data_IF_871242576224
#
_entry.id   IF_871242576224
#
_cell.length_a   1.000
_cell.length_b   1.000
_cell.length_c   1.000
_cell.angle_alpha   90.00
_cell.angle_beta   90.00
_cell.angle_gamma   90.00
#
_symmetry.space_group_name_H-M   'P 1'
#
loop_
_entity.id
_entity.type
_entity.pdbx_description
1 polymer ?
#
# COMPACT_ATOMS: atom_id res chain seq x y z
N UNK A 1 69.36 24.52 -2.96
CA UNK A 1 68.43 24.25 -1.62
C UNK A 1 66.85 23.37 -2.53
N UNK A 2 67.19 22.16 -2.70
CA UNK A 2 65.87 21.37 -2.69
C UNK A 2 65.70 20.91 -1.27
N UNK A 3 64.56 21.43 -0.70
CA UNK A 3 63.97 20.74 0.37
C UNK A 3 62.70 19.65 -0.55
N UNK A 4 62.87 18.23 -0.31
CA UNK A 4 62.34 17.34 0.00
C UNK A 4 61.23 16.97 0.69
N UNK A 5 60.10 17.73 1.32
CA UNK A 5 59.23 17.36 2.45
C UNK A 5 58.24 16.03 2.15
N UNK A 6 59.70 15.14 2.64
CA UNK A 6 59.06 13.71 2.80
C UNK A 6 56.92 13.96 3.35
N UNK A 7 56.46 13.27 2.26
CA UNK A 7 54.82 13.83 2.59
C UNK A 7 54.60 12.18 3.21
N UNK A 8 54.50 12.23 4.53
CA UNK A 8 54.44 10.83 5.19
C UNK A 8 52.79 10.62 4.75
N UNK A 9 52.42 9.50 4.22
CA UNK A 9 51.25 8.75 3.95
C UNK A 9 50.42 8.21 5.25
N UNK A 10 51.08 7.97 6.04
CA UNK A 10 50.46 7.81 7.40
C UNK A 10 49.85 8.89 8.31
N UNK A 11 50.08 10.26 8.08
CA UNK A 11 49.36 11.12 8.61
C UNK A 11 47.83 11.52 7.81
N UNK A 12 48.18 11.06 6.48
CA UNK A 12 46.68 11.69 5.83
C UNK A 12 45.86 10.36 5.77
N UNK A 13 46.24 8.86 6.03
CA UNK A 13 45.16 7.80 6.24
C UNK A 13 44.18 7.96 7.13
N UNK A 14 44.73 8.56 8.19
CA UNK A 14 44.90 8.88 10.43
C UNK A 14 42.75 9.16 9.64
N UNK A 15 42.82 10.50 9.00
CA UNK A 15 41.55 11.70 9.36
C UNK A 15 40.73 11.00 8.08
N UNK A 16 41.60 10.58 6.86
CA UNK A 16 40.31 9.68 6.11
C UNK A 16 40.14 8.52 6.14
N UNK A 17 40.00 7.80 7.32
CA UNK A 17 39.45 6.55 8.06
C UNK A 17 38.58 6.79 8.97
N UNK A 18 39.06 8.52 9.50
CA UNK A 18 37.70 8.56 10.51
C UNK A 18 36.35 9.23 10.15
N UNK A 19 37.29 10.08 8.67
CA UNK A 19 35.83 10.36 7.67
C UNK A 19 35.08 9.53 7.32
N UNK A 20 35.64 8.51 6.55
CA UNK A 20 34.88 7.07 6.30
C UNK A 20 34.11 6.64 7.35
N UNK A 21 34.71 6.59 8.78
CA UNK A 21 34.16 6.06 9.87
C UNK A 21 33.05 6.93 10.72
N UNK A 22 33.02 8.36 10.60
CA UNK A 22 31.97 9.27 10.40
C UNK A 22 30.58 9.68 9.49
N UNK A 23 31.18 9.11 8.10
CA UNK A 23 30.58 8.93 7.19
C UNK A 23 29.55 7.36 6.97
N UNK A 24 30.03 6.85 7.63
CA UNK A 24 29.07 5.18 7.97
C UNK A 24 28.19 5.18 9.14
N UNK A 25 28.39 6.26 10.41
CA UNK A 25 27.94 6.38 11.38
C UNK A 25 26.80 7.44 11.26
N UNK A 26 26.48 8.36 10.29
CA UNK A 26 25.25 9.22 10.08
C UNK A 26 24.63 8.05 9.80
N UNK A 27 23.16 8.07 10.76
CA UNK A 27 22.36 6.76 10.31
C UNK A 27 21.28 8.22 9.49
N UNK A 28 20.53 7.15 8.66
CA UNK A 28 19.71 7.47 7.56
C UNK A 28 18.69 8.61 8.36
N UNK A 29 18.75 9.41 8.01
CA UNK A 29 17.72 10.59 8.23
C UNK A 29 16.42 10.02 8.01
N UNK A 30 15.49 9.61 8.71
CA UNK A 30 14.36 9.18 8.53
C UNK A 30 13.61 10.49 7.94
N UNK A 31 13.07 10.60 6.33
CA UNK A 31 12.28 11.30 5.67
C UNK A 31 11.01 10.71 5.99
N UNK A 32 10.32 11.91 6.79
CA UNK A 32 9.06 11.73 6.67
C UNK A 32 8.34 11.43 5.15
N UNK A 33 7.91 10.42 4.59
CA UNK A 33 7.34 10.02 3.45
C UNK A 33 5.72 10.18 3.79
N UNK A 34 5.66 11.40 3.09
CA UNK A 34 4.31 12.50 2.85
C UNK A 34 3.60 11.20 2.51
N UNK A 35 2.93 9.93 2.70
CA UNK A 35 2.15 8.72 1.97
C UNK A 35 0.88 9.83 0.95
N UNK A 36 0.64 8.93 -0.50
CA UNK A 36 -0.43 9.36 -1.13
C UNK A 36 -1.22 8.32 -1.47
N UNK A 37 -2.35 8.07 -0.66
CA UNK A 37 -3.27 7.34 -1.51
C UNK A 37 -4.28 7.66 -2.70
N UNK A 38 -4.77 7.24 -3.40
CA UNK A 38 -5.90 6.66 -4.22
C UNK A 38 -6.46 5.51 -3.81
N UNK A 39 -7.94 6.04 -3.66
CA UNK A 39 -9.46 4.89 -3.37
C UNK A 39 -9.70 4.82 -4.66
N UNK A 40 -10.40 3.69 -4.87
CA UNK A 40 -11.22 3.47 -6.59
C UNK A 40 -12.23 2.15 -6.01
N UNK A 41 -13.40 2.66 -6.91
CA UNK A 41 -14.92 1.58 -7.04
C UNK A 41 -15.52 2.07 -8.18
N UNK A 42 -16.47 1.26 -8.45
CA UNK A 42 -17.11 1.56 -9.78
C UNK A 42 -18.61 1.47 -9.21
N UNK A 43 -19.27 1.86 -10.03
CA UNK A 43 -20.53 2.43 -9.98
C UNK A 43 -21.06 2.35 -11.49
N UNK A 44 -21.58 0.51 -11.60
CA UNK A 44 -22.69 0.48 -13.52
C UNK A 44 -21.48 0.66 -14.39
N UNK A 45 -21.17 1.42 -15.23
CA UNK A 45 -20.14 1.04 -16.36
C UNK A 45 -18.81 2.54 -15.88
N UNK A 46 -18.91 3.31 -15.15
CA UNK A 46 -18.26 4.40 -14.38
C UNK A 46 -17.44 4.08 -13.13
N UNK A 47 -16.04 3.81 -13.09
CA UNK A 47 -14.98 3.95 -12.37
C UNK A 47 -14.92 5.11 -11.73
N UNK A 48 -14.97 5.23 -10.49
CA UNK A 48 -14.22 6.49 -9.97
C UNK A 48 -13.27 6.38 -8.67
N UNK A 49 -12.38 7.56 -9.01
CA UNK A 49 -11.14 7.34 -8.04
C UNK A 49 -11.53 9.07 -6.81
N UNK A 50 -11.12 8.65 -5.87
CA UNK A 50 -10.32 9.42 -5.26
C UNK A 50 -8.93 9.62 -4.45
N UNK A 51 -8.32 10.51 -4.35
CA UNK A 51 -6.73 10.95 -3.83
C UNK A 51 -7.08 11.79 -2.52
N UNK A 52 -5.82 11.50 -1.68
CA UNK A 52 -5.30 12.47 -0.74
C UNK A 52 -4.34 11.93 -0.43
N UNK A 53 -3.44 13.16 0.49
CA UNK A 53 -2.61 12.83 1.30
C UNK A 53 -2.11 11.83 2.40
N UNK A 54 -1.61 11.39 3.09
CA UNK A 54 -2.18 10.99 4.37
C UNK A 54 -2.18 12.31 5.50
N UNK A 55 -1.71 13.18 5.24
CA UNK A 55 -2.14 14.57 6.10
C UNK A 55 -3.81 14.80 5.85
N UNK A 56 -4.36 14.26 5.22
CA UNK A 56 -6.20 14.30 4.62
C UNK A 56 -6.18 15.61 3.78
N UNK A 57 -5.47 16.39 3.32
CA UNK A 57 -4.70 17.25 1.98
C UNK A 57 -5.33 16.58 0.84
N UNK A 58 -6.19 17.17 0.09
CA UNK A 58 -6.85 16.43 -1.54
C UNK A 58 -5.90 16.46 -2.39
N UNK A 59 -5.13 15.59 -3.69
CA UNK A 59 -4.22 15.36 -4.50
C UNK A 59 -5.11 16.51 -5.67
N UNK A 60 -4.98 17.50 -5.87
CA UNK A 60 -5.27 18.13 -6.70
C UNK A 60 -4.05 18.41 -8.18
N UNK A 61 -5.34 17.87 -9.35
CA UNK A 61 -4.10 17.98 -10.61
C UNK A 61 -3.47 17.22 -10.25
N UNK A 62 -3.56 16.16 -9.71
CA UNK A 62 -2.51 14.82 -9.71
C UNK A 62 -2.71 14.13 -11.18
N UNK A 63 -1.98 13.28 -11.69
CA UNK A 63 -2.14 12.23 -13.01
C UNK A 63 -2.68 11.26 -12.36
N UNK A 64 -3.70 10.57 -12.98
CA UNK A 64 -4.33 9.86 -13.34
C UNK A 64 -3.79 8.61 -14.21
N UNK A 65 -3.48 7.59 -14.39
CA UNK A 65 -3.18 7.00 -14.85
C UNK A 65 -3.82 5.39 -15.48
N UNK A 66 -4.17 4.81 -16.06
CA UNK A 66 -4.87 3.28 -15.79
C UNK A 66 -4.41 2.64 -17.06
N UNK A 67 -4.27 1.44 -16.31
CA UNK A 67 -3.67 0.11 -17.24
C UNK A 67 -4.49 -1.31 -17.20
N UNK A 68 -4.21 -1.86 -18.35
CA UNK A 68 -4.64 -3.43 -18.33
C UNK A 68 -4.09 -4.34 -17.16
N UNK A 69 -4.25 -5.60 -17.25
CA UNK A 69 -3.70 -6.22 -16.67
C UNK A 69 -2.39 -6.92 -17.04
N UNK A 70 -2.36 -6.41 -18.60
CA UNK A 70 -0.79 -6.89 -19.14
C UNK A 70 -0.13 -5.66 -19.53
N UNK A 71 -0.42 -4.25 -18.69
CA UNK A 71 0.43 -3.22 -18.17
C UNK A 71 0.34 -2.07 -19.61
N UNK A 72 -0.78 -2.28 -20.68
CA UNK A 72 -1.04 -1.72 -21.30
C UNK A 72 -1.46 -0.15 -20.83
N UNK A 73 -1.39 1.09 -20.88
CA UNK A 73 -2.26 2.03 -20.99
C UNK A 73 -3.33 2.32 -21.50
N UNK A 74 -4.85 2.40 -21.33
CA UNK A 74 -6.27 2.64 -21.64
C UNK A 74 -6.36 3.66 -20.92
N UNK A 75 -6.46 4.78 -20.24
CA UNK A 75 -6.34 5.95 -20.25
C UNK A 75 -5.46 7.02 -19.27
N UNK A 76 -5.80 8.25 -19.35
CA UNK A 76 -5.57 8.98 -18.81
C UNK A 76 -5.85 10.27 -18.47
N UNK A 77 -5.88 11.13 -17.06
CA UNK A 77 -6.52 11.71 -16.48
C UNK A 77 -6.20 12.65 -15.66
N UNK A 78 -6.90 13.43 -15.04
CA UNK A 78 -5.84 14.18 -13.66
C UNK A 78 -7.30 14.70 -12.49
N UNK A 79 -7.05 14.50 -11.41
CA UNK A 79 -7.73 15.09 -10.31
C UNK A 79 -8.17 16.29 -10.32
N UNK A 80 -9.33 16.12 -9.75
CA UNK A 80 -10.32 17.85 -10.00
C UNK A 80 -9.93 18.00 -8.68
N UNK A 81 -10.29 19.93 -8.00
CA UNK A 81 -9.78 20.15 -6.39
C UNK A 81 -10.31 19.17 -5.52
N UNK A 82 -11.18 18.58 -5.50
CA UNK A 82 -11.48 18.06 -4.48
C UNK A 82 -10.80 16.19 -4.48
N UNK A 83 -10.37 16.31 -5.10
CA UNK A 83 -9.07 14.97 -5.52
C UNK A 83 -9.78 13.62 -6.01
N UNK A 84 -10.74 14.48 -7.00
CA UNK A 84 -11.33 13.22 -7.47
C UNK A 84 -11.14 12.82 -9.03
N UNK A 85 -11.49 11.91 -9.70
CA UNK A 85 -11.61 11.92 -11.32
C UNK A 85 -12.82 10.88 -11.42
N UNK A 86 -13.03 10.67 -12.69
CA UNK A 86 -14.19 9.53 -13.11
C UNK A 86 -14.16 9.42 -14.60
N UNK A 87 -14.03 8.15 -14.84
CA UNK A 87 -14.01 7.88 -16.48
C UNK A 87 -15.39 6.79 -16.75
N UNK A 88 -15.34 7.01 -17.82
CA UNK A 88 -16.53 5.52 -18.34
C UNK A 88 -15.55 4.43 -18.59
N UNK A 89 -15.44 3.20 -18.42
CA UNK A 89 -14.67 1.81 -18.58
C UNK A 89 -14.73 1.14 -19.92
N UNK A 90 -14.45 1.54 -20.93
CA UNK A 90 -14.22 0.88 -22.47
C UNK A 90 -14.63 -0.70 -22.06
N UNK A 91 -14.00 -1.43 -21.23
CA UNK A 91 -14.14 -2.62 -20.87
C UNK A 91 -14.24 -3.50 -19.50
N UNK A 92 -15.50 -3.80 -18.85
CA UNK A 92 -15.28 -4.33 -17.69
C UNK A 92 -14.26 -5.66 -17.20
N UNK A 93 -13.11 -5.41 -17.18
CA UNK A 93 -12.13 -6.13 -16.64
C UNK A 93 -11.39 -5.76 -15.82
N UNK A 94 -10.18 -6.68 -15.09
CA UNK A 94 -9.16 -6.35 -14.21
C UNK A 94 -8.66 -5.33 -14.42
N UNK A 95 -8.31 -3.88 -14.26
CA UNK A 95 -7.43 -3.03 -14.44
C UNK A 95 -6.46 -2.57 -13.02
N UNK A 96 -5.33 -1.58 -13.34
CA UNK A 96 -4.53 -1.09 -12.46
C UNK A 96 -4.92 0.27 -12.85
N UNK A 97 -5.14 1.05 -11.91
CA UNK A 97 -5.25 2.81 -11.45
C UNK A 97 -3.91 3.32 -10.82
N UNK A 98 -3.58 4.28 -11.26
CA UNK A 98 -1.95 4.45 -10.80
C UNK A 98 -1.90 6.09 -10.77
N UNK A 99 -2.00 6.71 -9.19
CA UNK A 99 -1.93 8.16 -8.88
C UNK A 99 -0.20 8.26 -8.87
N UNK A 100 0.04 9.49 -10.25
CA UNK A 100 1.28 10.26 -9.53
C UNK A 100 0.61 11.69 -9.22
N UNK A 101 0.81 12.36 -7.85
CA UNK A 101 0.57 13.29 -7.17
C UNK A 101 2.28 14.04 -7.19
N UNK A 102 3.19 13.73 -8.23
CA UNK A 102 4.72 14.51 -8.17
C UNK A 102 5.88 14.06 -7.39
N UNK A 103 6.54 14.87 -7.39
CA UNK A 103 8.12 14.60 -6.57
C UNK A 103 7.92 13.06 -5.95
N UNK A 104 7.60 11.73 -6.44
CA UNK A 104 7.80 10.50 -6.37
C UNK A 104 6.46 9.90 -5.37
N UNK A 105 5.64 11.11 -5.13
CA UNK A 105 4.66 10.58 -4.35
C UNK A 105 3.35 9.75 -5.54
N UNK A 106 3.68 8.45 -5.54
CA UNK A 106 2.73 7.71 -6.42
C UNK A 106 1.88 6.73 -5.58
N UNK A 107 0.65 5.81 -5.81
CA UNK A 107 0.00 5.18 -4.95
C UNK A 107 -0.88 4.45 -6.17
N UNK A 108 -1.04 3.16 -6.12
CA UNK A 108 -2.31 2.30 -7.03
C UNK A 108 -2.82 1.40 -6.39
N UNK A 109 -4.05 1.37 -7.49
CA UNK A 109 -5.05 0.85 -7.00
C UNK A 109 -5.23 -0.45 -8.07
N UNK A 110 -5.83 -1.47 -7.51
CA UNK A 110 -6.12 -2.84 -8.89
C UNK A 110 -8.16 -2.61 -8.67
N UNK A 111 -8.06 -2.72 -9.98
CA UNK A 111 -9.56 -3.16 -9.63
C UNK A 111 -9.40 -4.56 -9.96
N UNK A 112 -10.71 -5.62 -10.08
CA UNK A 112 -10.73 -7.20 -10.59
C UNK A 112 -11.81 -6.84 -11.30
N UNK A 113 -12.37 -7.91 -11.95
CA UNK A 113 -13.46 -7.83 -12.91
C UNK A 113 -14.58 -8.07 -11.62
N UNK A 114 -14.78 -8.94 -10.47
CA UNK A 114 -15.52 -8.71 -9.58
C UNK A 114 -15.97 -7.16 -8.94
N UNK A 115 -15.80 -6.35 -9.03
CA UNK A 115 -15.80 -5.06 -8.51
C UNK A 115 -17.11 -4.39 -9.72
N UNK A 116 -16.61 -5.05 -10.70
CA UNK A 116 -17.66 -4.57 -11.97
C UNK A 116 -19.56 -5.17 -11.91
N UNK A 117 -18.61 -6.46 -11.19
CA UNK A 117 -20.50 -7.08 -11.27
C UNK A 117 -21.10 -6.61 -9.84
N UNK A 118 -20.18 -6.44 -8.63
CA UNK A 118 -20.52 -5.92 -7.14
C UNK A 118 -20.73 -4.57 -6.91
N UNK A 119 -21.11 -3.93 -8.56
CA UNK A 119 -21.13 -2.46 -8.32
C UNK A 119 -22.36 -2.08 -7.25
N UNK A 120 -22.56 -1.11 -6.04
CA UNK A 120 -23.48 -1.10 -4.95
C UNK A 120 -25.00 -0.59 -5.53
N UNK A 121 -25.19 -0.74 -7.05
CA UNK A 121 -26.42 -0.52 -7.18
C UNK A 121 -27.40 -1.38 -8.15
N UNK A 122 -28.09 -2.78 -7.34
CA UNK A 122 -28.59 -3.49 -7.54
C UNK A 122 -29.68 -4.00 -6.13
N UNK A 123 -30.68 -3.28 -6.64
CA UNK A 123 -31.74 -3.54 -5.17
C UNK A 123 -32.39 -2.68 -4.34
N UNK A 124 -32.11 -1.16 -4.65
CA UNK A 124 -33.18 -0.32 -4.16
C UNK A 124 -33.52 0.54 -5.05
N UNK A 125 -34.62 0.31 -6.46
CA UNK A 125 -35.54 0.55 -5.74
C UNK A 125 -36.34 0.20 -7.13
N UNK A 126 -37.37 -0.67 -6.49
CA UNK A 126 -38.39 -1.28 -7.69
C UNK A 126 -39.83 -1.46 -6.72
N UNK A 127 -40.14 -1.28 -5.23
CA UNK A 127 -41.76 -1.19 -4.86
C UNK A 127 -42.19 -0.42 -4.16
N UNK A 128 -41.83 0.82 -4.30
CA UNK A 128 -42.95 1.52 -3.72
C UNK A 128 -43.65 2.70 -4.45
N UNK A 129 -44.22 3.01 -5.42
CA UNK A 129 -45.22 3.42 -5.63
C UNK A 129 -46.44 3.52 -5.78
N UNK A 130 -47.61 2.47 -5.69
CA UNK A 130 -49.14 2.56 -5.80
C UNK A 130 -49.42 1.22 -4.51
N UNK A 131 -50.32 1.79 -4.02
CA UNK A 131 -51.70 1.87 -3.96
C UNK A 131 -51.72 1.43 -2.71
N UNK A 132 -52.73 3.46 -1.72
CA UNK A 132 -53.97 3.44 -0.80
C UNK A 132 -54.14 2.99 0.27
N UNK A 133 -54.48 3.87 0.83
CA UNK A 133 -54.72 4.30 2.46
C UNK A 133 -56.10 2.56 2.83
N UNK A 134 -56.00 2.54 3.86
CA UNK A 134 -57.22 1.65 4.77
C UNK A 134 -57.00 1.20 5.98
N UNK A 135 -57.98 1.58 6.47
CA UNK A 135 -57.70 1.23 8.30
C UNK A 135 -58.08 0.02 8.90
N UNK A 136 -57.48 -0.15 10.28
CA UNK A 136 -58.12 -0.75 11.33
C UNK A 136 -57.20 -2.59 11.35
N UNK A 137 -56.86 -3.01 12.26
CA UNK A 137 -56.93 -3.77 13.33
C UNK A 137 -57.46 -4.90 12.92
N UNK A 138 -56.37 -6.42 13.09
CA UNK A 138 -56.58 -7.62 14.17
C UNK A 138 -55.30 -8.12 14.82
N UNK A 139 -55.37 -8.67 15.79
CA UNK A 139 -54.96 -9.57 16.47
C UNK A 139 -53.74 -11.28 16.28
N UNK A 140 -53.31 -10.91 17.01
CA UNK A 140 -52.26 -12.08 17.12
C UNK A 140 -52.46 -13.28 17.11
N UNK A 141 -51.47 -14.20 16.20
CA UNK A 141 -51.15 -15.48 16.66
C UNK A 141 -49.83 -15.67 15.87
N UNK A 142 -48.54 -16.12 16.89
CA UNK A 142 -47.89 -16.61 16.39
C UNK A 142 -47.82 -18.37 15.89
N UNK A 143 -46.84 -18.79 15.24
CA UNK A 143 -46.05 -19.91 15.52
C UNK A 143 -44.91 -20.05 15.71
N UNK A 144 -44.41 -19.93 17.48
CA UNK A 144 -43.32 -20.31 17.71
C UNK A 144 -42.40 -21.81 17.26
N UNK A 145 -42.08 -20.85 15.71
CA UNK A 145 -40.98 -21.82 15.23
C UNK A 145 -40.38 -20.83 14.22
N UNK A 146 -39.42 -20.15 14.52
CA UNK A 146 -38.29 -18.80 14.00
C UNK A 146 -37.52 -18.35 14.08
N UNK A 147 -37.33 -18.21 15.83
CA UNK A 147 -35.98 -17.36 15.83
C UNK A 147 -34.25 -18.06 15.46
N UNK A 148 -34.51 -19.76 15.69
CA UNK A 148 -33.46 -19.81 14.61
C UNK A 148 -32.90 -19.92 13.14
N UNK A 149 -34.36 -19.73 12.50
CA UNK A 149 -34.43 -19.87 10.94
C UNK A 149 -34.08 -18.02 11.06
N UNK A 150 -34.21 -17.40 11.90
CA UNK A 150 -34.26 -15.93 11.84
C UNK A 150 -32.92 -15.71 12.28
N UNK A 151 -32.17 -16.22 13.33
CA UNK A 151 -30.25 -15.98 13.49
C UNK A 151 -29.83 -16.85 12.34
N UNK A 152 -30.21 -17.68 12.26
CA UNK A 152 -29.15 -18.59 10.40
C UNK A 152 -29.87 -17.73 9.15
N UNK A 153 -30.56 -17.02 9.02
CA UNK A 153 -31.13 -16.18 7.95
C UNK A 153 -30.18 -14.65 7.65
N UNK A 154 -30.01 -14.14 9.00
CA UNK A 154 -29.50 -12.86 9.43
C UNK A 154 -27.81 -13.01 9.29
N UNK A 155 -27.41 -14.28 9.60
CA UNK A 155 -25.82 -14.31 9.77
C UNK A 155 -25.64 -14.56 8.49
N UNK A 156 -26.48 -15.21 7.15
CA UNK A 156 -26.14 -15.80 6.09
C UNK A 156 -26.44 -14.32 5.07
N UNK A 157 -27.35 -13.40 5.64
CA UNK A 157 -27.28 -11.93 5.34
C UNK A 157 -25.62 -11.36 5.58
N UNK A 158 -25.74 -11.64 6.90
CA UNK A 158 -24.43 -10.25 7.02
C UNK A 158 -23.45 -11.13 6.53
N UNK A 159 -23.14 -12.51 6.71
CA UNK A 159 -21.42 -13.08 5.75
C UNK A 159 -21.94 -12.52 4.47
N UNK A 160 -22.55 -12.44 3.74
CA UNK A 160 -23.10 -11.98 2.25
C UNK A 160 -22.86 -10.89 2.37
N UNK A 161 -22.95 -10.25 3.36
CA UNK A 161 -22.64 -8.56 3.17
C UNK A 161 -21.23 -8.21 3.94
N UNK A 162 -20.57 -8.61 4.88
CA UNK A 162 -19.40 -8.52 5.41
C UNK A 162 -18.46 -9.02 4.45
N UNK A 163 -18.30 -10.48 3.83
CA UNK A 163 -16.97 -10.88 3.17
C UNK A 163 -16.47 -10.04 2.42
N UNK A 164 -17.78 -9.55 1.54
CA UNK A 164 -17.03 -8.33 0.39
C UNK A 164 -15.99 -7.26 0.77
N UNK A 165 -16.67 -6.73 2.33
CA UNK A 165 -16.38 -5.50 2.85
C UNK A 165 -14.68 -6.05 3.38
N UNK A 166 -14.44 -7.14 4.06
CA UNK A 166 -13.14 -7.81 4.40
C UNK A 166 -12.25 -7.89 2.84
N UNK A 167 -12.77 -8.38 1.95
CA UNK A 167 -11.88 -8.27 0.64
C UNK A 167 -11.17 -6.54 0.43
N UNK A 168 -12.17 -5.83 0.35
CA UNK A 168 -11.80 -4.37 0.12
C UNK A 168 -10.66 -4.13 1.31
N UNK A 169 -10.84 -4.07 2.55
CA UNK A 169 -10.05 -4.00 3.69
C UNK A 169 -8.80 -4.60 3.19
N UNK A 170 -8.81 -5.97 3.00
CA UNK A 170 -7.21 -6.67 2.58
C UNK A 170 -6.69 -6.25 1.51
N UNK A 171 -7.52 -5.80 0.29
CA UNK A 171 -6.24 -4.87 -0.81
C UNK A 171 -6.45 -3.49 -0.04
N UNK A 172 -6.57 -3.18 0.74
CA UNK A 172 -6.09 -1.65 1.22
C UNK A 172 -4.79 -2.08 2.25
N UNK A 173 -4.63 -3.19 3.03
CA UNK A 173 -3.37 -3.84 3.52
C UNK A 173 -2.64 -3.84 2.66
N UNK A 174 -2.75 -4.52 1.68
CA UNK A 174 -1.83 -4.74 0.35
C UNK A 174 -0.74 -3.34 0.19
N UNK A 175 -1.57 -2.91 -0.03
CA UNK A 175 -0.30 -1.53 -0.49
C UNK A 175 0.23 -0.41 0.74
N UNK A 176 0.39 -1.15 1.86
CA UNK A 176 1.26 -0.90 2.89
C UNK A 176 2.44 -2.17 3.12
N UNK A 177 2.66 -3.26 2.33
CA UNK A 177 3.92 -3.14 2.50
C UNK A 177 5.51 -2.82 2.26
N UNK A 178 5.47 -1.84 3.21
CA UNK A 178 6.65 -1.26 3.04
C UNK A 178 7.81 -1.85 3.60
N UNK A 179 8.97 -2.41 3.90
CA UNK A 179 10.43 -2.80 4.69
C UNK A 179 10.31 -2.82 5.96
N UNK A 180 9.54 -3.50 6.87
CA UNK A 180 9.11 -2.96 8.35
C UNK A 180 10.79 -2.52 9.28
N UNK A 181 10.85 -1.70 10.34
CA UNK A 181 12.28 -1.40 10.76
C UNK A 181 12.76 -2.87 10.91
N UNK A 182 11.98 -3.61 11.60
CA UNK A 182 12.57 -5.43 11.81
C UNK A 182 13.59 -5.56 10.50
N UNK A 183 13.09 -5.60 9.63
CA UNK A 183 13.55 -6.00 8.33
C UNK A 183 14.42 -5.48 7.62
N UNK A 184 15.07 -4.13 8.05
CA UNK A 184 16.07 -3.32 7.92
C UNK A 184 17.51 -3.84 8.89
N UNK A 185 17.13 -3.90 10.81
CA UNK A 185 17.78 -4.20 11.42
C UNK A 185 18.16 -5.66 11.28
N UNK A 186 17.04 -6.45 11.03
CA UNK A 186 17.45 -7.62 10.66
C UNK A 186 18.79 -8.18 9.32
N UNK A 187 18.27 -7.45 8.36
CA UNK A 187 19.16 -7.59 7.15
C UNK A 187 20.51 -6.78 7.30
N UNK A 188 19.94 -5.87 7.90
CA UNK A 188 21.78 -5.87 8.63
C UNK A 188 22.80 -6.00 9.99
N UNK A 189 22.01 -7.10 10.59
CA UNK A 189 22.03 -7.29 11.63
C UNK A 189 23.22 -8.89 11.00
N UNK A 190 22.11 -9.45 10.15
CA UNK A 190 22.94 -10.42 9.35
C UNK A 190 23.91 -10.32 8.66
N UNK A 191 24.44 -9.27 7.79
CA UNK A 191 25.24 -8.52 7.41
C UNK A 191 26.86 -8.70 8.12
N UNK A 192 26.58 -8.02 9.41
CA UNK A 192 27.57 -7.78 10.07
C UNK A 192 27.92 -9.31 10.73
N UNK A 193 26.96 -10.04 10.99
CA UNK A 193 27.35 -11.31 11.33
C UNK A 193 28.20 -12.14 10.80
N UNK A 194 27.78 -12.24 9.00
CA UNK A 194 28.26 -12.95 8.31
C UNK A 194 29.89 -12.44 8.30
N UNK A 195 30.13 -10.56 8.26
CA UNK A 195 31.16 -10.52 8.10
C UNK A 195 32.48 -10.58 9.47
N UNK A 196 31.37 -10.44 10.77
CA UNK A 196 31.81 -10.93 12.10
C UNK A 196 32.66 -12.29 12.14
N UNK A 197 31.94 -13.18 11.94
CA UNK A 197 32.33 -14.70 11.74
C UNK A 197 33.50 -14.74 11.24
N UNK A 198 33.25 -14.62 9.67
CA UNK A 198 34.77 -14.66 8.66
C UNK A 198 36.07 -13.77 9.32
N UNK A 199 35.88 -12.81 10.14
CA UNK A 199 36.85 -12.15 10.45
C UNK A 199 37.15 -12.80 11.27
N UNK A 200 36.66 -13.09 12.26
CA UNK A 200 36.77 -13.93 13.68
C UNK A 200 37.65 -14.96 13.07
N UNK A 201 37.65 -15.45 12.28
CA UNK A 201 38.03 -17.27 11.59
C UNK A 201 39.56 -16.79 10.74
N UNK A 202 38.97 -15.51 10.38
CA UNK A 202 40.00 -14.72 9.60
C UNK A 202 41.61 -14.65 10.56
N UNK A 203 41.00 -14.13 11.68
CA UNK A 203 41.71 -13.88 12.79
C UNK A 203 42.65 -15.13 13.59
N UNK A 204 41.50 -15.89 13.37
CA UNK A 204 42.00 -17.01 14.37
C UNK A 204 43.50 -18.36 13.32
N UNK A 205 43.23 -17.64 11.99
CA UNK A 205 43.87 -18.68 11.19
C UNK A 205 45.48 -17.88 11.26
N UNK A 206 45.71 -16.30 11.25
CA UNK A 206 46.73 -15.40 11.19
C UNK A 206 48.03 -15.86 12.24
N UNK A 207 46.97 -15.98 13.30
CA UNK A 207 47.92 -16.57 14.78
C UNK A 207 48.74 -18.07 14.53
N UNK A 208 48.39 -18.67 13.60
CA UNK A 208 48.89 -19.64 13.64
C UNK A 208 49.82 -20.00 12.20
N UNK A 209 49.95 -18.73 11.94
CA UNK A 209 51.26 -18.71 10.85
C UNK A 209 52.18 -18.46 11.66
N UNK A 210 53.41 -19.06 11.93
CA UNK A 210 54.51 -18.85 12.47
C UNK A 210 55.43 -17.96 11.62
N UNK A 211 56.17 -16.78 12.29
CA UNK A 211 57.26 -16.03 11.49
C UNK A 211 58.11 -16.62 10.86
N UNK A 212 58.18 -16.86 9.35
CA UNK A 212 59.20 -17.51 8.59
C UNK A 212 60.41 -16.12 8.40
N UNK A 213 61.22 -16.30 9.34
CA UNK A 213 62.28 -15.69 9.00
C UNK A 213 63.49 -16.03 8.00
#
# INVERSE_FOLDING_TARGET
MKTNKLFNKKTILKPFLIITAIWIITPPISTWAHRVTVFAWVEGDTVFTESKFSGGKRVTNGAIEVYDLVGKKLLEGRTDNAGKYSFKTPVKTGMKIVLEAGMGHRAEWALTRNDFDESPDNNMDANLSGQTSGSSSKDAILPAAGSADIEATMEKVLDKKLKPLIGRLNNLERQSDDPTFTDILGGLGYIMGLVGIAAYVHSRRREKQPFKK
#
